data_IF_632084987548
#
_entry.id   IF_632084987548
#
_cell.length_a   1.000
_cell.length_b   1.000
_cell.length_c   1.000
_cell.angle_alpha   90.00
_cell.angle_beta   90.00
_cell.angle_gamma   90.00
#
_symmetry.space_group_name_H-M   'P 1'
#
loop_
_entity.id
_entity.type
_entity.pdbx_description
1 polymer ?
#
# COMPACT_ATOMS: atom_id res chain seq x y z
N UNK A 1 3.55 1.81 0.49
CA UNK A 1 3.24 2.71 0.65
C UNK A 1 4.14 3.99 -0.22
N UNK A 2 3.49 4.59 -0.93
CA UNK A 2 4.54 5.50 -2.35
C UNK A 2 3.94 6.93 -2.34
N UNK A 3 4.37 8.02 -1.37
CA UNK A 3 3.48 9.17 -1.92
C UNK A 3 4.42 10.16 -2.69
N UNK A 4 4.24 10.47 -3.50
CA UNK A 4 4.79 11.53 -4.66
C UNK A 4 5.20 12.60 -3.97
N UNK A 5 4.44 13.04 -3.63
CA UNK A 5 4.90 14.94 -2.72
C UNK A 5 6.12 14.54 -1.75
N UNK A 6 6.69 13.44 -1.19
CA UNK A 6 7.14 13.09 -0.02
C UNK A 6 8.84 12.61 -1.24
N UNK A 7 8.34 12.29 -2.64
CA UNK A 7 9.14 11.40 -3.06
C UNK A 7 9.95 10.40 -3.42
N UNK A 8 8.29 9.90 -2.87
CA UNK A 8 8.09 8.32 -2.70
C UNK A 8 8.02 7.72 -1.65
N UNK A 9 8.62 8.24 -0.21
CA UNK A 9 8.77 7.86 0.96
C UNK A 9 7.13 7.93 1.53
N UNK A 10 6.95 6.82 2.70
CA UNK A 10 7.94 6.06 3.20
C UNK A 10 8.67 4.73 2.46
N UNK A 11 7.65 4.61 0.71
CA UNK A 11 8.57 3.23 0.30
C UNK A 11 9.17 2.12 1.15
N UNK A 12 10.17 1.75 1.14
CA UNK A 12 10.81 0.82 1.78
C UNK A 12 10.75 0.98 3.22
N UNK A 13 10.53 2.07 3.65
CA UNK A 13 10.34 2.32 5.31
C UNK A 13 9.23 2.16 6.03
N UNK A 14 8.18 1.90 4.89
CA UNK A 14 6.62 1.68 5.36
C UNK A 14 6.16 1.17 6.68
N UNK A 15 6.82 0.26 7.08
CA UNK A 15 6.54 -0.31 8.01
C UNK A 15 7.42 0.28 9.43
N UNK A 16 8.47 0.72 9.79
CA UNK A 16 9.31 1.53 10.02
C UNK A 16 9.83 2.97 10.20
N UNK A 17 8.63 3.89 9.37
CA UNK A 17 9.22 5.42 9.06
C UNK A 17 9.02 5.54 10.55
N UNK A 18 8.35 6.15 11.28
CA UNK A 18 8.74 6.80 12.60
C UNK A 18 9.98 6.40 13.37
N UNK A 19 10.16 4.94 13.32
CA UNK A 19 11.64 4.48 13.70
C UNK A 19 10.95 3.82 15.03
N UNK A 20 10.13 4.08 15.63
CA UNK A 20 9.20 3.13 16.58
C UNK A 20 8.84 1.59 16.38
N UNK A 21 9.21 0.63 17.34
CA UNK A 21 8.83 -0.70 17.02
C UNK A 21 7.71 -0.75 17.85
N UNK A 22 6.94 -2.50 17.59
CA UNK A 22 5.79 -2.83 18.64
C UNK A 22 4.61 -2.06 18.24
N UNK A 23 3.93 -2.28 19.23
CA UNK A 23 2.20 -2.15 18.90
C UNK A 23 2.03 -0.32 18.40
N UNK A 24 3.07 0.39 18.85
CA UNK A 24 2.63 1.71 18.25
C UNK A 24 3.39 2.33 17.40
N UNK A 25 3.94 1.10 16.17
CA UNK A 25 4.66 1.75 15.21
C UNK A 25 3.61 2.20 14.08
N UNK A 26 2.38 1.37 13.51
CA UNK A 26 1.32 2.11 12.72
C UNK A 26 0.70 3.38 13.21
N UNK A 27 0.43 3.71 14.32
CA UNK A 27 0.21 5.02 14.47
C UNK A 27 1.04 5.87 14.47
N UNK A 28 2.72 5.79 14.64
CA UNK A 28 3.64 6.82 14.94
C UNK A 28 3.81 6.77 13.74
N UNK A 29 3.72 6.02 12.70
CA UNK A 29 3.88 6.26 11.02
C UNK A 29 2.83 6.86 10.65
N UNK A 30 1.54 7.11 10.96
CA UNK A 30 1.13 7.79 10.24
C UNK A 30 0.67 9.33 10.45
N UNK A 31 1.33 9.41 11.89
CA UNK A 31 1.24 10.44 12.97
C UNK A 31 2.31 11.30 11.72
N UNK A 32 3.56 10.59 11.53
CA UNK A 32 4.45 11.01 10.90
C UNK A 32 4.15 11.39 9.23
N UNK A 33 3.87 10.52 9.01
CA UNK A 33 2.91 10.75 7.41
C UNK A 33 2.55 12.05 7.37
N UNK A 34 1.69 12.67 8.41
CA UNK A 34 0.60 13.82 8.37
C UNK A 34 1.22 15.11 8.78
N UNK A 35 2.15 14.66 9.61
CA UNK A 35 3.13 15.80 9.78
C UNK A 35 4.26 16.85 8.69
N UNK A 36 4.71 15.43 7.82
CA UNK A 36 5.76 15.53 5.97
C UNK A 36 4.56 16.10 5.14
N UNK A 37 3.44 15.84 5.08
CA UNK A 37 2.43 16.47 3.93
C UNK A 37 1.85 17.86 4.38
N UNK A 38 1.53 18.15 6.04
CA UNK A 38 1.42 19.37 6.42
C UNK A 38 0.10 19.68 5.87
N UNK A 39 0.03 20.94 5.20
CA UNK A 39 -1.10 21.58 4.66
C UNK A 39 -1.47 21.39 3.11
N UNK A 40 -0.52 20.22 2.35
CA UNK A 40 -0.46 20.49 1.09
C UNK A 40 -1.91 19.71 0.63
N UNK A 41 -2.12 20.67 -0.29
CA UNK A 41 -3.84 20.01 -0.71
C UNK A 41 -4.09 18.70 -1.45
N UNK A 42 -5.47 18.53 -1.39
CA UNK A 42 -5.62 17.20 -1.94
C UNK A 42 -5.02 16.72 -3.19
N UNK A 43 -4.71 17.47 -4.19
CA UNK A 43 -4.47 17.71 -5.68
C UNK A 43 -2.71 17.02 -5.24
N UNK A 44 -2.33 17.32 -4.58
CA UNK A 44 -0.93 16.92 -4.26
C UNK A 44 -0.90 15.96 -3.26
N UNK A 45 -1.79 15.19 -2.35
CA UNK A 45 -1.69 14.19 -1.80
C UNK A 45 -2.01 12.71 -2.22
N UNK A 46 -1.65 12.51 -3.56
CA UNK A 46 -1.29 11.07 -4.46
C UNK A 46 -0.71 10.08 -4.13
N UNK A 47 -0.94 9.07 -3.47
CA UNK A 47 -0.08 8.17 -3.22
C UNK A 47 -0.78 6.40 -3.84
N UNK A 48 0.20 5.55 -3.76
CA UNK A 48 -0.19 4.04 -3.99
C UNK A 48 0.56 3.25 -3.26
N UNK A 49 -0.07 2.38 -3.04
CA UNK A 49 0.44 1.18 -2.55
C UNK A 49 0.58 0.16 -3.83
N UNK A 50 1.80 -0.23 -3.31
CA UNK A 50 2.66 -1.04 -4.28
C UNK A 50 2.88 -2.34 -3.65
N UNK A 51 2.59 -3.94 -4.42
CA UNK A 51 3.25 -5.21 -3.96
C UNK A 51 3.78 -5.81 -5.51
N UNK A 52 5.12 -6.35 -4.65
CA UNK A 52 6.01 -7.08 -5.77
C UNK A 52 6.13 -8.65 -5.14
N UNK A 53 5.70 -9.37 -5.60
CA UNK A 53 6.22 -10.79 -5.49
C UNK A 53 6.90 -11.41 -6.69
N UNK A 54 7.25 -12.00 -6.04
CA UNK A 54 8.67 -13.20 -6.97
C UNK A 54 8.43 -14.12 -6.42
N UNK A 55 8.53 -15.36 -7.79
CA UNK A 55 8.52 -16.67 -7.29
C UNK A 55 9.72 -17.39 -8.71
N UNK A 56 10.53 -18.12 -7.56
CA UNK A 56 11.28 -19.05 -8.40
C UNK A 56 10.73 -20.32 -8.35
N UNK A 57 11.39 -20.61 -9.59
CA UNK A 57 10.67 -22.15 -9.55
C UNK A 57 11.86 -22.99 -8.78
N UNK A 58 13.23 -22.82 -8.48
CA UNK A 58 14.28 -23.36 -7.60
C UNK A 58 14.78 -22.42 -7.00
N UNK A 59 15.85 -22.64 -5.96
CA UNK A 59 16.78 -21.51 -5.40
C UNK A 59 17.72 -20.85 -6.55
N UNK A 60 18.03 -21.34 -7.85
CA UNK A 60 19.05 -21.06 -8.61
C UNK A 60 18.50 -20.35 -9.79
N UNK A 61 17.02 -20.23 -9.45
CA UNK A 61 16.02 -19.53 -11.27
C UNK A 61 16.80 -18.50 -11.51
N UNK A 62 17.24 -18.66 -13.21
CA UNK A 62 17.77 -17.22 -13.80
C UNK A 62 16.91 -16.71 -14.42
N UNK A 63 15.63 -17.13 -13.85
CA UNK A 63 14.39 -16.38 -14.78
C UNK A 63 13.17 -16.37 -13.91
N UNK A 64 13.20 -15.75 -12.74
CA UNK A 64 11.89 -15.67 -11.82
C UNK A 64 10.80 -14.87 -12.42
N UNK A 65 9.82 -15.51 -11.67
CA UNK A 65 8.77 -14.60 -12.16
C UNK A 65 8.53 -13.52 -11.37
N UNK A 66 8.02 -12.29 -11.73
CA UNK A 66 7.85 -11.24 -10.78
C UNK A 66 6.53 -10.41 -11.45
N UNK A 67 5.40 -10.39 -10.17
CA UNK A 67 4.35 -9.82 -10.22
C UNK A 67 4.48 -8.38 -9.81
N UNK A 68 3.75 -7.46 -10.18
CA UNK A 68 3.43 -6.00 -9.45
C UNK A 68 2.21 -6.20 -9.08
N UNK A 69 1.19 -5.54 -8.13
CA UNK A 69 0.33 -4.68 -8.38
C UNK A 69 0.43 -3.48 -7.78
N UNK A 70 -0.43 -2.80 -7.74
CA UNK A 70 -0.31 -1.13 -7.43
C UNK A 70 -2.06 -0.74 -7.43
N UNK A 71 -2.22 0.06 -6.07
CA UNK A 71 -3.73 0.12 -5.65
C UNK A 71 -3.57 2.02 -5.63
N UNK A 72 -4.22 2.81 -6.45
CA UNK A 72 -3.95 4.38 -6.36
C UNK A 72 -4.59 5.06 -5.79
N UNK A 73 -4.50 5.99 -4.96
CA UNK A 73 -5.26 6.62 -4.23
C UNK A 73 -4.64 8.04 -3.60
N UNK A 74 -5.15 8.69 -2.93
CA UNK A 74 -4.93 10.18 -1.98
C UNK A 74 -4.40 9.76 -0.54
N UNK A 75 -3.91 10.69 0.02
CA UNK A 75 -4.05 10.38 1.37
C UNK A 75 -4.51 11.47 2.14
N UNK A 76 -5.67 11.24 2.90
CA UNK A 76 -6.71 12.15 3.70
C UNK A 76 -5.84 12.95 5.01
N UNK A 77 -6.20 13.91 5.08
CA UNK A 77 -5.65 14.87 6.16
C UNK A 77 -6.41 14.52 7.61
N UNK A 78 -6.94 13.55 7.95
CA UNK A 78 -7.23 12.70 9.31
C UNK A 78 -7.86 11.66 8.68
N UNK A 79 -7.44 10.36 9.89
CA UNK A 79 -7.73 9.31 10.05
C UNK A 79 -9.55 8.71 9.65
N UNK A 80 -9.69 7.88 8.63
CA UNK A 80 -10.62 7.56 8.93
C UNK A 80 -11.66 6.13 8.85
N UNK A 81 -12.22 5.13 9.67
CA UNK A 81 -12.15 3.91 9.41
C UNK A 81 -11.17 3.30 10.42
N UNK A 82 -12.18 2.27 10.64
CA UNK A 82 -11.36 0.77 12.22
C UNK A 82 -10.71 0.19 11.83
N UNK A 83 -11.10 -0.38 10.44
CA UNK A 83 -10.82 -1.74 10.30
C UNK A 83 -8.50 -1.40 9.24
N UNK A 84 -8.65 -3.04 9.26
CA UNK A 84 -7.52 -3.42 8.48
C UNK A 84 -6.01 -2.96 9.58
N UNK A 85 -4.89 -2.22 9.01
CA UNK A 85 -3.67 -1.70 9.57
C UNK A 85 -2.94 -0.81 8.70
N UNK A 86 -1.78 -0.59 9.62
CA UNK A 86 -0.94 0.59 8.88
C UNK A 86 -1.40 1.50 8.47
N UNK A 87 -1.28 2.09 7.23
CA UNK A 87 -1.60 3.27 7.24
C UNK A 87 -3.39 3.47 6.39
N UNK A 88 -3.58 2.35 6.12
CA UNK A 88 -5.32 2.07 5.34
C UNK A 88 -6.17 3.10 6.10
N UNK A 89 -6.23 3.67 7.00
CA UNK A 89 -7.20 4.81 7.59
C UNK A 89 -6.87 6.38 7.44
N UNK A 90 -6.06 6.04 6.68
CA UNK A 90 -5.16 7.74 6.19
C UNK A 90 -5.08 7.33 4.58
N UNK A 91 -5.71 6.17 3.81
CA UNK A 91 -5.06 5.74 2.27
C UNK A 91 -6.71 5.90 2.02
N UNK A 92 -6.98 7.02 1.00
CA UNK A 92 -8.63 6.91 0.13
C UNK A 92 -8.35 6.72 -0.97
N UNK A 93 -9.77 5.68 -1.33
CA UNK A 93 -9.33 5.06 -2.19
C UNK A 93 -10.72 5.79 -3.14
N UNK A 94 -10.48 6.66 -4.23
CA UNK A 94 -11.51 7.61 -5.01
C UNK A 94 -12.85 6.25 -5.62
N UNK A 95 -12.64 4.83 -6.16
CA UNK A 95 -13.49 4.51 -7.08
C UNK A 95 -14.35 4.05 -5.72
N UNK A 96 -14.30 3.72 -4.44
CA UNK A 96 -15.04 3.47 -3.68
C UNK A 96 -15.71 4.39 -2.48
N UNK A 97 -15.21 5.86 -2.79
CA UNK A 97 -15.18 7.13 -2.08
C UNK A 97 -15.24 6.75 -0.70
N UNK A 98 -14.16 6.06 0.11
CA UNK A 98 -13.74 6.03 1.49
C UNK A 98 -12.31 5.37 1.73
N UNK A 99 -11.90 5.46 3.22
CA UNK A 99 -10.34 4.94 3.40
C UNK A 99 -10.71 3.21 3.05
N UNK A 100 -9.50 2.58 2.99
CA UNK A 100 -9.22 1.53 3.17
C UNK A 100 -9.63 0.72 4.51
N UNK A 101 -9.75 1.85 5.53
CA UNK A 101 -10.31 0.92 7.01
C UNK A 101 -11.51 1.56 7.00
N UNK A 102 -12.34 2.04 6.11
CA UNK A 102 -13.78 1.72 6.29
C UNK A 102 -14.38 1.13 5.34
N UNK A 103 -13.37 -0.17 4.79
CA UNK A 103 -13.77 -1.11 3.82
C UNK A 103 -14.22 -2.26 4.80
N UNK A 104 -14.90 -3.02 3.74
CA UNK A 104 -15.09 -4.52 4.84
C UNK A 104 -13.37 -5.42 4.24
N UNK A 105 -13.39 -6.23 5.19
CA UNK A 105 -12.41 -7.15 4.89
C UNK A 105 -12.21 -8.06 3.42
N UNK A 106 -13.52 -8.35 3.39
CA UNK A 106 -13.63 -9.45 1.79
C UNK A 106 -13.52 -8.51 0.80
N UNK A 107 -13.94 -6.71 0.66
CA UNK A 107 -13.61 -5.93 -0.23
C UNK A 107 -12.27 -5.55 -0.59
N UNK A 108 -11.60 -4.85 0.18
CA UNK A 108 -10.14 -4.77 0.07
C UNK A 108 -9.77 -5.97 -0.41
N UNK A 109 -10.02 -7.27 0.16
CA UNK A 109 -8.73 -8.23 -0.78
C UNK A 109 -8.95 -8.22 -2.11
N UNK A 110 -10.32 -7.68 -3.16
CA UNK A 110 -10.44 -7.60 -4.39
C UNK A 110 -9.56 -6.46 -4.98
N UNK A 111 -9.63 -5.43 -3.78
CA UNK A 111 -8.77 -4.31 -4.73
C UNK A 111 -7.37 -3.88 -4.55
N UNK A 112 -6.82 -4.79 -3.83
CA UNK A 112 -5.74 -3.97 -2.89
C UNK A 112 -4.97 -4.11 -3.37
N UNK A 113 -3.11 -4.07 -3.66
CA UNK A 113 -1.92 -3.93 -3.99
C UNK A 113 -2.07 -5.87 -4.54
N UNK A 114 -1.74 -6.36 -2.49
CA UNK A 114 -1.80 -7.85 -2.84
C UNK A 114 -2.63 -8.71 -3.73
N UNK A 115 -4.08 -8.31 -3.55
CA UNK A 115 -4.86 -8.92 -4.72
C UNK A 115 -4.05 -9.03 -5.99
N UNK A 116 -3.86 -7.66 -6.77
CA UNK A 116 -3.58 -7.48 -7.85
C UNK A 116 -2.32 -8.11 -8.71
N UNK A 117 -1.28 -7.88 -7.50
CA UNK A 117 0.00 -8.80 -8.03
C UNK A 117 -0.46 -10.18 -7.39
N UNK A 118 -1.34 -10.82 -6.50
CA UNK A 118 -1.45 -12.32 -6.81
C UNK A 118 -2.09 -12.53 -8.19
N UNK A 119 -3.03 -12.17 -8.39
CA UNK A 119 -3.89 -12.00 -9.71
C UNK A 119 -2.84 -12.02 -10.87
N UNK A 120 -1.77 -11.41 -10.93
CA UNK A 120 -0.95 -11.01 -12.10
C UNK A 120 0.18 -12.28 -12.08
N UNK A 121 0.49 -12.62 -10.75
CA UNK A 121 1.09 -14.04 -10.51
C UNK A 121 0.53 -15.10 -11.27
N UNK A 122 -0.37 -15.22 -11.07
CA UNK A 122 -1.50 -16.69 -11.24
C UNK A 122 -1.45 -16.87 -13.05
N UNK A 123 -2.03 -15.47 -13.40
CA UNK A 123 -1.70 -15.30 -14.92
C UNK A 123 -0.31 -15.66 -15.74
N UNK A 124 1.03 -15.24 -14.76
CA UNK A 124 2.02 -15.28 -15.71
C UNK A 124 2.79 -16.75 -15.30
N UNK A 125 2.54 -17.38 -13.94
CA UNK A 125 2.66 -18.65 -13.61
C UNK A 125 1.78 -19.73 -15.11
N UNK A 126 0.46 -19.69 -15.08
CA UNK A 126 0.10 -20.20 -15.96
C UNK A 126 0.26 -20.38 -17.37
N UNK A 127 1.04 -19.24 -17.86
CA UNK A 127 1.44 -18.86 -19.74
C UNK A 127 2.55 -19.79 -19.54
N UNK A 128 3.29 -20.09 -18.06
CA UNK A 128 4.38 -20.14 -18.70
C UNK A 128 4.64 -21.93 -18.51
N UNK A 129 3.43 -22.87 -18.62
CA UNK A 129 3.66 -24.08 -18.25
C UNK A 129 3.07 -24.69 -19.99
#
# INVERSE_FOLDING_TARGET
>A
LVVEALNGAPGLYSARYAGVDGEQADAANRAKLLVELGSLPSAQRGAKFVSTIVLLRHPTDPSPIIAQGECQGEILFTEKGENGFGYDSLFFYPPKNCSFAELETAEKKKISHRAIALAQLKTQFEGTK
#
